data_IF_260642028376
#
_entry.id   IF_260642028376
#
_cell.length_a   1.000
_cell.length_b   1.000
_cell.length_c   1.000
_cell.angle_alpha   90.00
_cell.angle_beta   90.00
_cell.angle_gamma   90.00
#
_symmetry.space_group_name_H-M   'P 1'
#
loop_
_entity.id
_entity.type
_entity.pdbx_description
1 polymer ?
#
# COMPACT_ATOMS: atom_id res chain seq x y z
N UNK A 1 35.27 -11.97 30.58
CA UNK A 1 33.59 -12.96 30.60
C UNK A 1 32.68 -11.66 29.84
N UNK A 2 33.16 -11.86 28.41
CA UNK A 2 32.29 -10.70 27.64
C UNK A 2 31.13 -11.16 27.33
N UNK A 3 29.96 -10.43 28.36
CA UNK A 3 28.55 -10.56 27.85
C UNK A 3 28.36 -9.92 26.44
N UNK A 4 28.31 -10.67 25.49
CA UNK A 4 28.02 -10.56 23.64
C UNK A 4 26.79 -9.59 24.06
N UNK A 5 26.44 -8.62 23.41
CA UNK A 5 25.22 -7.72 23.42
C UNK A 5 24.59 -8.36 21.72
N UNK A 6 24.26 -9.49 22.40
CA UNK A 6 23.29 -10.39 21.11
C UNK A 6 21.91 -8.85 21.37
N UNK A 7 22.36 -8.06 19.92
CA UNK A 7 21.06 -7.60 19.16
C UNK A 7 19.38 -7.37 20.07
N UNK A 8 19.37 -6.79 20.40
CA UNK A 8 17.61 -6.19 20.66
C UNK A 8 17.17 -6.06 18.92
N UNK A 9 16.21 -7.45 19.37
CA UNK A 9 15.56 -7.88 18.38
C UNK A 9 14.59 -6.72 17.30
N UNK A 10 15.12 -5.68 16.33
CA UNK A 10 15.14 -4.26 16.33
C UNK A 10 13.67 -4.97 15.61
N UNK A 11 12.90 -6.02 15.53
CA UNK A 11 11.05 -6.13 15.11
C UNK A 11 10.47 -6.18 16.52
N UNK A 12 11.05 -6.37 17.80
CA UNK A 12 10.49 -6.16 18.96
C UNK A 12 9.30 -5.15 19.47
N UNK A 13 9.49 -4.53 19.29
CA UNK A 13 8.50 -3.11 18.83
C UNK A 13 7.22 -3.59 18.01
N UNK A 14 7.39 -3.66 16.70
CA UNK A 14 6.69 -4.27 15.55
C UNK A 14 5.94 -5.53 16.20
N UNK A 15 6.86 -6.75 16.71
CA UNK A 15 5.98 -8.24 16.83
C UNK A 15 5.32 -7.63 18.34
N UNK A 16 5.53 -6.95 18.93
CA UNK A 16 4.78 -6.42 20.15
C UNK A 16 3.08 -5.82 19.55
N UNK A 17 3.70 -4.81 18.74
CA UNK A 17 2.23 -4.22 18.29
C UNK A 17 0.91 -4.86 17.77
N UNK A 18 1.89 -5.75 16.87
CA UNK A 18 0.89 -6.95 16.21
C UNK A 18 0.62 -7.85 16.99
N UNK A 19 1.51 -8.32 18.26
CA UNK A 19 0.36 -9.06 19.33
C UNK A 19 -0.93 -8.54 20.25
N UNK A 20 -0.24 -7.17 20.09
CA UNK A 20 -1.46 -6.34 20.55
C UNK A 20 -2.57 -6.26 19.52
N UNK A 21 -2.44 -5.98 18.20
CA UNK A 21 -3.62 -6.37 17.19
C UNK A 21 -4.29 -7.47 17.50
N UNK A 22 -3.86 -8.40 17.64
CA UNK A 22 -4.60 -10.52 17.66
C UNK A 22 -5.24 -10.40 18.68
N UNK A 23 -4.70 -9.82 20.07
CA UNK A 23 -5.52 -9.51 20.93
C UNK A 23 -6.82 -8.76 20.77
N UNK A 24 -6.69 -7.36 20.47
CA UNK A 24 -7.92 -6.78 20.04
C UNK A 24 -8.53 -7.87 18.83
N UNK A 25 -8.33 -8.08 17.91
CA UNK A 25 -8.90 -9.04 17.04
C UNK A 25 -9.68 -10.38 17.82
N UNK A 26 -8.99 -10.86 18.58
CA UNK A 26 -9.65 -11.83 19.37
C UNK A 26 -11.03 -11.51 20.39
N UNK A 27 -10.76 -10.27 21.02
CA UNK A 27 -11.72 -9.98 21.65
C UNK A 27 -13.09 -9.80 21.31
N UNK A 28 -13.07 -9.65 19.79
CA UNK A 28 -14.18 -8.81 19.06
C UNK A 28 -15.58 -9.78 18.53
N UNK A 29 -14.48 -11.34 19.00
CA UNK A 29 -15.96 -12.02 18.62
C UNK A 29 -16.18 -13.00 17.52
N UNK A 30 -15.61 -13.51 17.13
CA UNK A 30 -15.94 -15.12 16.17
C UNK A 30 -16.78 -14.37 14.65
N UNK A 31 -16.10 -13.71 14.18
CA UNK A 31 -15.95 -13.71 12.58
C UNK A 31 -15.08 -12.91 12.16
N UNK A 32 -13.91 -13.60 11.71
CA UNK A 32 -12.76 -12.49 11.30
C UNK A 32 -13.49 -11.07 10.19
N UNK A 33 -12.57 -10.53 9.75
CA UNK A 33 -13.13 -9.55 9.35
C UNK A 33 -13.27 -9.77 7.48
N UNK A 34 -12.80 -11.05 7.23
CA UNK A 34 -12.57 -11.72 5.67
C UNK A 34 -13.81 -12.26 6.41
N UNK A 35 -14.48 -13.09 6.42
CA UNK A 35 -15.75 -13.84 6.96
C UNK A 35 -17.12 -12.90 7.11
N UNK A 36 -16.65 -11.58 7.34
CA UNK A 36 -17.57 -10.61 7.03
C UNK A 36 -17.80 -10.14 6.30
N UNK A 37 -16.93 -9.79 5.61
CA UNK A 37 -16.98 -9.90 3.76
C UNK A 37 -17.23 -10.45 3.11
N UNK A 38 -17.08 -12.03 3.17
CA UNK A 38 -17.59 -13.04 2.92
C UNK A 38 -18.82 -13.64 2.62
N UNK A 39 -19.43 -13.31 3.80
CA UNK A 39 -20.84 -13.72 4.21
C UNK A 39 -21.92 -12.31 3.44
N UNK A 40 -21.31 -11.09 3.46
CA UNK A 40 -21.61 -9.92 3.22
C UNK A 40 -22.11 -9.77 1.71
N UNK A 41 -23.57 -9.89 1.30
CA UNK A 41 -23.55 -9.50 0.17
C UNK A 41 -23.45 -8.15 -0.62
N UNK A 42 -22.27 -8.00 -1.19
CA UNK A 42 -21.76 -6.44 -1.21
C UNK A 42 -22.90 -5.83 -2.49
N UNK A 43 -23.61 -5.30 -2.30
CA UNK A 43 -24.80 -4.80 -2.94
C UNK A 43 -24.02 -3.33 -4.01
N UNK A 44 -23.48 -4.12 -5.33
CA UNK A 44 -22.83 -2.81 -5.60
C UNK A 44 -21.76 -2.81 -6.95
N UNK A 45 -21.13 -4.18 -6.38
CA UNK A 45 -20.16 -4.62 -7.29
C UNK A 45 -20.26 -4.85 -8.84
N UNK A 46 -21.70 -4.88 -9.18
CA UNK A 46 -22.46 -5.14 -10.38
C UNK A 46 -22.61 -3.81 -11.29
N UNK A 47 -22.13 -2.87 -10.79
CA UNK A 47 -22.12 -1.47 -11.29
C UNK A 47 -20.97 -1.30 -12.12
N UNK A 48 -21.05 -0.87 -13.23
CA UNK A 48 -19.87 -0.68 -14.79
C UNK A 48 -19.22 0.35 -13.59
N UNK A 49 -19.67 1.56 -13.13
CA UNK A 49 -19.36 2.75 -12.55
C UNK A 49 -18.65 2.04 -11.43
N UNK A 50 -18.37 1.36 -10.56
CA UNK A 50 -18.36 0.71 -8.96
C UNK A 50 -16.52 0.68 -9.07
N UNK A 51 -16.57 1.90 -8.29
CA UNK A 51 -15.24 2.26 -7.48
C UNK A 51 -14.51 1.34 -6.04
N UNK A 52 -13.70 0.00 -6.48
CA UNK A 52 -13.00 -0.53 -5.16
C UNK A 52 -12.40 -0.30 -4.51
N UNK A 53 -11.71 0.61 -5.01
CA UNK A 53 -10.38 1.44 -4.49
C UNK A 53 -11.70 2.66 -3.13
N UNK A 54 -12.55 2.91 -4.04
CA UNK A 54 -13.58 4.13 -2.91
C UNK A 54 -14.27 3.21 -1.98
N UNK A 55 -14.60 1.99 -2.38
CA UNK A 55 -15.44 1.57 -1.67
C UNK A 55 -14.62 0.62 -0.37
N UNK A 56 -13.56 0.76 -0.75
CA UNK A 56 -12.40 -0.32 0.51
C UNK A 56 -12.03 1.17 1.30
N UNK A 57 -12.20 2.23 0.90
CA UNK A 57 -11.64 3.59 1.60
C UNK A 57 -13.00 3.84 2.92
N UNK A 58 -14.33 3.45 2.07
CA UNK A 58 -15.50 4.00 2.56
C UNK A 58 -15.89 2.88 4.02
N UNK A 59 -15.46 1.83 3.47
CA UNK A 59 -15.66 0.57 4.49
C UNK A 59 -14.85 0.39 5.66
N UNK A 60 -13.22 1.26 5.52
CA UNK A 60 -12.43 0.92 6.16
C UNK A 60 -12.48 1.30 7.77
N UNK A 61 -13.24 1.60 8.20
CA UNK A 61 -13.67 1.67 9.62
C UNK A 61 -14.23 0.12 10.14
N UNK A 62 -15.24 -0.64 9.11
CA UNK A 62 -15.39 -2.03 9.32
C UNK A 62 -14.81 -2.96 8.70
N UNK A 63 -13.84 -2.82 8.28
CA UNK A 63 -12.66 -3.53 7.57
C UNK A 63 -11.39 -3.62 8.08
N UNK A 64 -11.02 -3.07 9.08
CA UNK A 64 -9.07 -2.27 9.56
C UNK A 64 -8.55 -2.66 8.75
N UNK A 65 -8.36 -4.14 8.87
CA UNK A 65 -6.97 -4.42 8.40
C UNK A 65 -7.36 -5.59 7.60
N UNK A 66 -8.30 -6.20 6.82
CA UNK A 66 -8.71 -6.13 5.25
C UNK A 66 -8.37 -5.33 4.71
N UNK A 67 -9.15 -3.92 4.68
CA UNK A 67 -9.11 -2.39 3.68
C UNK A 67 -7.64 -2.08 3.80
N UNK A 68 -6.95 -2.39 4.37
CA UNK A 68 -5.09 -2.07 4.12
C UNK A 68 -4.95 -3.17 3.48
N UNK A 69 -4.88 -4.03 3.48
CA UNK A 69 -4.15 -4.93 3.03
C UNK A 69 -4.62 -4.89 1.28
N UNK A 70 -6.13 -4.86 1.03
CA UNK A 70 -6.85 -4.61 -0.32
C UNK A 70 -6.38 -3.32 -0.89
N UNK A 71 -6.20 -2.20 -0.17
CA UNK A 71 -5.71 -1.04 -0.88
C UNK A 71 -4.11 -1.28 -1.62
N UNK A 72 -3.79 -2.21 -0.76
CA UNK A 72 -1.99 -2.46 -0.90
C UNK A 72 -2.29 -3.62 -2.29
N UNK A 73 -2.80 -4.33 -2.30
CA UNK A 73 -3.33 -5.31 -3.44
C UNK A 73 -3.97 -4.46 -4.88
N UNK A 74 -4.38 -3.98 -4.19
CA UNK A 74 -5.72 -3.85 -5.26
C UNK A 74 -4.89 -2.07 -5.62
N UNK A 75 -4.03 -1.44 -5.31
CA UNK A 75 -3.45 -0.26 -5.83
C UNK A 75 -2.23 -0.71 -6.54
N UNK A 76 -1.59 -1.46 -6.81
CA UNK A 76 -0.75 -2.04 -7.72
C UNK A 76 -0.99 -2.13 -9.25
N UNK A 77 -0.25 -1.28 -9.89
CA UNK A 77 -1.16 -1.02 -11.57
C UNK A 77 -0.75 -1.97 -11.94
N UNK A 78 -1.79 -2.90 -12.72
CA UNK A 78 -1.99 -4.09 -13.74
C UNK A 78 -1.02 -3.93 -15.18
N UNK A 79 -0.30 -2.80 -15.14
CA UNK A 79 0.71 -2.91 -15.32
C UNK A 79 1.49 -2.01 -16.07
N UNK A 80 2.65 -2.15 -16.47
CA UNK A 80 3.98 -1.33 -16.70
C UNK A 80 3.96 -0.11 -17.15
N UNK A 81 2.55 0.10 -18.29
CA UNK A 81 2.27 0.91 -19.00
C UNK A 81 2.39 2.74 -18.10
N UNK A 82 1.77 2.75 -17.14
CA UNK A 82 2.27 3.93 -16.34
C UNK A 82 3.54 4.40 -15.99
N UNK A 83 4.52 3.41 -15.56
CA UNK A 83 5.76 3.44 -15.52
C UNK A 83 6.63 3.34 -16.77
N UNK A 84 6.35 3.32 -17.56
CA UNK A 84 6.23 4.07 -19.21
C UNK A 84 6.20 4.96 -19.53
N UNK A 85 5.22 5.30 -19.68
CA UNK A 85 4.64 6.74 -19.73
C UNK A 85 5.41 7.71 -18.84
N UNK A 86 5.60 7.31 -17.48
CA UNK A 86 6.58 8.09 -16.67
C UNK A 86 7.68 8.27 -17.25
N UNK A 87 8.60 7.27 -17.36
CA UNK A 87 9.75 6.80 -17.96
C UNK A 87 9.84 7.61 -19.94
N UNK A 88 8.89 7.81 -20.48
CA UNK A 88 8.80 8.57 -21.88
C UNK A 88 9.03 9.86 -21.83
N UNK A 89 7.93 10.35 -20.56
CA UNK A 89 7.95 11.73 -19.93
C UNK A 89 9.54 12.17 -20.03
N UNK A 90 9.99 11.50 -18.66
CA UNK A 90 11.32 11.64 -18.68
C UNK A 90 12.60 11.54 -19.61
N UNK A 91 12.29 11.01 -20.82
CA UNK A 91 13.23 10.82 -21.95
C UNK A 91 12.90 12.32 -22.61
N UNK A 92 11.68 12.67 -22.71
CA UNK A 92 11.42 14.06 -23.25
C UNK A 92 12.52 15.37 -22.35
N UNK A 93 11.92 15.03 -21.00
CA UNK A 93 13.16 16.08 -19.79
C UNK A 93 14.38 16.27 -19.94
N UNK A 94 15.23 14.61 -20.57
CA UNK A 94 16.41 14.69 -20.85
C UNK A 94 16.48 14.95 -22.51
N UNK A 95 15.79 16.04 -22.97
CA UNK A 95 16.80 16.25 -24.57
C UNK A 95 18.19 16.53 -24.53
N UNK A 96 18.40 16.05 -25.42
CA UNK A 96 20.18 15.82 -25.70
C UNK A 96 20.65 17.33 -25.24
N UNK A 97 19.56 18.74 -25.70
CA UNK A 97 20.18 20.08 -25.00
C UNK A 97 20.39 20.57 -23.73
N UNK A 98 19.86 19.35 -23.10
CA UNK A 98 20.26 19.02 -21.37
C UNK A 98 20.92 18.31 -20.41
N UNK A 99 22.05 17.84 -21.28
CA UNK A 99 22.77 16.83 -20.52
C UNK A 99 23.43 17.17 -19.24
N UNK A 100 23.17 17.85 -18.25
CA UNK A 100 24.47 18.57 -17.11
C UNK A 100 23.46 18.28 -16.03
N UNK A 101 22.22 17.92 -16.05
CA UNK A 101 21.86 17.68 -14.53
C UNK A 101 22.50 16.45 -14.37
N UNK A 102 21.53 16.83 -12.97
CA UNK A 102 22.85 15.36 -11.57
C UNK A 102 21.41 14.27 -11.90
N UNK A 103 21.57 13.37 -11.50
CA UNK A 103 20.57 12.30 -11.04
C UNK A 103 19.79 12.54 -10.51
N UNK A 104 19.99 13.31 -9.31
CA UNK A 104 19.05 13.45 -8.05
C UNK A 104 18.00 15.10 -8.89
N UNK A 105 18.50 16.07 -9.39
CA UNK A 105 18.02 16.59 -10.34
C UNK A 105 17.00 16.31 -10.84
N UNK A 106 17.28 15.28 -12.38
CA UNK A 106 16.24 14.41 -12.86
C UNK A 106 14.97 13.65 -12.12
N UNK A 107 15.45 12.80 -11.05
CA UNK A 107 14.78 12.35 -10.01
C UNK A 107 13.62 13.38 -9.45
N UNK A 108 14.00 14.40 -9.01
CA UNK A 108 12.92 15.43 -8.02
C UNK A 108 12.11 16.21 -9.52
N UNK A 109 12.70 16.60 -10.57
CA UNK A 109 11.78 16.90 -11.99
C UNK A 109 10.54 16.02 -12.32
N UNK A 110 11.23 14.42 -12.26
CA UNK A 110 10.10 13.14 -12.86
C UNK A 110 9.60 13.15 -11.53
N UNK A 111 9.43 12.74 -10.44
CA UNK A 111 8.76 13.08 -9.45
C UNK A 111 7.78 14.20 -9.17
N UNK A 112 8.40 15.47 -9.67
CA UNK A 112 7.23 16.48 -9.07
C UNK A 112 6.45 17.28 -10.91
N UNK A 113 6.63 15.92 -11.70
CA UNK A 113 5.38 16.60 -12.40
C UNK A 113 4.57 16.06 -12.67
N UNK A 114 3.51 15.70 -11.65
CA UNK A 114 2.16 15.39 -11.36
C UNK A 114 0.97 16.18 -10.65
#
# INVERSE_FOLDING_TARGET
>A
MDVDVSETNPYAFVDSQYDLYLEVEQSLGCNNELDKYLVENCEGRKDVNFDVLLWWKTNSSRYQVLSKMARDVLAVPASTVASESAFSTGGRILDPFRSSLSPDMVQVLICSQN
#
